data_IF_632092410292
#
_entry.id   IF_632092410292
#
_cell.length_a   1.000
_cell.length_b   1.000
_cell.length_c   1.000
_cell.angle_alpha   90.00
_cell.angle_beta   90.00
_cell.angle_gamma   90.00
#
_symmetry.space_group_name_H-M   'P 1'
#
loop_
_entity.id
_entity.type
_entity.pdbx_description
1 polymer ?
#
# COMPACT_ATOMS: atom_id res chain seq x y z
N UNK A 1 -27.70 9.28 -2.23
CA UNK A 1 -26.52 9.98 -2.07
C UNK A 1 -26.16 9.40 -0.59
N UNK A 2 -26.19 9.35 0.41
CA UNK A 2 -25.99 8.90 1.78
C UNK A 2 -25.31 7.86 1.27
N UNK A 3 -26.13 7.06 1.00
CA UNK A 3 -25.78 5.37 1.03
C UNK A 3 -24.75 5.09 0.50
N UNK A 4 -24.53 5.65 -0.72
CA UNK A 4 -23.78 5.39 -1.68
C UNK A 4 -22.10 5.81 -1.88
N UNK A 5 -22.26 7.17 -0.80
CA UNK A 5 -20.68 8.11 0.07
C UNK A 5 -20.40 7.02 1.08
N UNK A 6 -21.85 6.47 2.21
CA UNK A 6 -20.94 5.49 3.21
C UNK A 6 -20.74 4.21 2.73
N UNK A 7 -21.09 3.46 1.46
CA UNK A 7 -20.33 2.12 0.83
C UNK A 7 -19.58 2.73 0.45
N UNK A 8 -19.22 3.51 -0.07
CA UNK A 8 -18.08 4.17 -0.77
C UNK A 8 -17.14 4.42 0.44
N UNK A 9 -17.35 5.22 1.41
CA UNK A 9 -16.30 5.31 2.49
C UNK A 9 -16.44 3.98 3.51
N UNK A 10 -16.70 3.05 3.52
CA UNK A 10 -16.73 1.35 4.10
C UNK A 10 -15.98 0.68 3.23
N UNK A 11 -15.92 0.57 1.54
CA UNK A 11 -15.15 -0.12 1.33
C UNK A 11 -13.49 0.22 0.69
N UNK A 12 -13.53 1.68 0.72
CA UNK A 12 -12.29 2.47 0.66
C UNK A 12 -11.21 2.68 2.06
N UNK A 13 -12.36 2.36 3.29
CA UNK A 13 -11.59 2.33 4.30
C UNK A 13 -10.97 1.11 4.59
N UNK A 14 -11.61 -0.31 4.16
CA UNK A 14 -10.53 -1.67 3.79
C UNK A 14 -9.56 -1.93 3.05
N UNK A 15 -9.67 -1.33 1.56
CA UNK A 15 -8.47 -1.17 0.56
C UNK A 15 -7.33 -0.36 1.12
N UNK A 16 -7.69 1.27 2.09
CA UNK A 16 -6.48 1.68 2.42
C UNK A 16 -5.79 1.12 3.98
N UNK A 17 -6.65 0.40 4.23
CA UNK A 17 -5.71 -0.73 5.44
C UNK A 17 -5.40 -1.24 4.94
N UNK A 18 -5.24 -2.58 4.01
CA UNK A 18 -4.73 -3.24 2.70
C UNK A 18 -3.12 -2.64 2.52
N UNK A 19 -3.51 -1.29 2.03
CA UNK A 19 -2.27 -0.91 1.37
C UNK A 19 -1.07 -0.65 2.67
N UNK A 20 -1.54 -0.05 3.74
CA UNK A 20 -0.63 -0.08 4.61
C UNK A 20 -0.48 -1.27 5.59
N UNK A 21 -1.08 -2.12 5.21
CA UNK A 21 -0.46 -3.80 6.13
C UNK A 21 0.66 -4.32 4.78
N UNK A 22 0.40 -4.09 3.34
CA UNK A 22 1.45 -4.33 2.77
C UNK A 22 2.75 -3.63 2.96
N UNK A 23 2.65 -2.57 3.07
CA UNK A 23 4.19 -1.28 3.01
C UNK A 23 4.98 -1.79 4.08
N UNK A 24 3.64 -2.30 5.47
CA UNK A 24 4.49 -2.73 6.69
C UNK A 24 4.97 -4.20 6.84
N UNK A 25 4.53 -5.41 5.88
CA UNK A 25 5.18 -6.30 5.01
C UNK A 25 6.57 -5.78 4.27
N UNK A 26 6.36 -5.34 3.68
CA UNK A 26 7.63 -4.55 2.55
C UNK A 26 8.51 -4.48 3.51
N UNK A 27 8.21 -3.09 4.55
CA UNK A 27 9.50 -2.77 4.86
C UNK A 27 10.50 -4.01 5.89
N UNK A 28 9.25 -4.79 6.46
CA UNK A 28 9.82 -5.83 7.31
C UNK A 28 10.61 -7.07 6.51
N UNK A 29 10.25 -6.84 5.26
CA UNK A 29 11.06 -7.93 4.61
C UNK A 29 12.47 -7.33 4.20
N UNK A 30 12.10 -5.73 3.94
CA UNK A 30 13.65 -5.18 3.58
C UNK A 30 14.72 -5.27 4.53
N UNK A 31 13.97 -4.95 6.08
CA UNK A 31 14.80 -5.20 6.91
C UNK A 31 15.64 -6.58 7.12
N UNK A 32 15.22 -8.02 6.59
CA UNK A 32 15.55 -8.78 6.92
C UNK A 32 16.23 -9.36 5.70
N UNK A 33 16.29 -8.14 4.92
CA UNK A 33 17.32 -8.59 3.69
C UNK A 33 16.74 -9.27 2.59
N UNK A 34 15.30 -9.64 2.40
CA UNK A 34 14.34 -10.32 2.00
C UNK A 34 13.55 -9.62 0.34
N UNK A 35 14.83 -8.82 -0.28
CA UNK A 35 14.54 -7.82 -0.87
C UNK A 35 13.38 -8.22 -2.26
N UNK A 36 13.66 -9.37 -2.60
CA UNK A 36 12.19 -9.89 -3.73
C UNK A 36 10.87 -9.93 -2.94
N UNK A 37 10.72 -10.32 -1.84
CA UNK A 37 9.31 -10.47 -1.07
C UNK A 37 8.72 -8.87 -0.74
N UNK A 38 10.21 -7.90 -0.40
CA UNK A 38 9.62 -6.89 0.06
C UNK A 38 9.45 -5.84 -1.16
N UNK A 39 9.84 -6.47 -2.12
CA UNK A 39 9.24 -5.27 -3.71
C UNK A 39 8.17 -6.23 -3.63
N UNK A 40 7.78 -7.32 -3.84
CA UNK A 40 6.43 -8.23 -3.71
C UNK A 40 5.26 -7.34 -2.94
N UNK A 41 5.54 -6.80 -1.68
CA UNK A 41 4.51 -6.04 -0.91
C UNK A 41 4.44 -5.10 -0.97
N UNK A 42 5.76 -4.11 -1.75
CA UNK A 42 5.68 -2.67 -1.94
C UNK A 42 4.72 -2.89 -3.25
N UNK A 43 4.72 -3.30 -4.22
CA UNK A 43 3.99 -3.49 -5.77
C UNK A 43 2.30 -3.65 -5.23
N UNK A 44 2.13 -4.41 -3.95
CA UNK A 44 0.60 -4.88 -3.48
C UNK A 44 0.13 -3.47 -2.89
N UNK A 45 1.09 -2.84 -2.22
CA UNK A 45 0.93 -1.35 -1.58
C UNK A 45 0.60 -0.48 -2.37
N UNK A 46 1.44 -0.51 -3.57
CA UNK A 46 1.28 0.45 -4.83
C UNK A 46 -0.02 0.46 -5.21
N UNK A 47 -0.07 -0.60 -5.67
CA UNK A 47 -1.65 -1.04 -6.25
C UNK A 47 -2.89 -0.51 -5.86
N UNK A 48 -2.78 -0.62 -4.14
CA UNK A 48 -4.15 -0.51 -3.90
C UNK A 48 -4.20 1.32 -3.65
N UNK A 49 -2.48 1.76 -3.26
CA UNK A 49 -2.60 3.24 -3.16
C UNK A 49 -3.36 3.37 -4.41
N UNK A 50 -2.62 3.21 -5.64
CA UNK A 50 -3.37 4.03 -6.72
C UNK A 50 -4.93 3.83 -6.76
N UNK A 51 -5.80 2.20 -6.46
CA UNK A 51 -7.03 2.45 -6.19
C UNK A 51 -7.96 3.03 -5.32
N UNK A 52 -7.04 3.18 -4.85
CA UNK A 52 -7.85 4.14 -3.60
C UNK A 52 -7.72 5.70 -3.45
N UNK A 53 -6.58 6.45 -4.94
CA UNK A 53 -6.39 7.79 -4.42
C UNK A 53 -5.08 8.29 -3.43
N UNK A 54 -4.93 7.26 -2.95
CA UNK A 54 -3.85 7.74 -2.10
C UNK A 54 -2.02 8.22 -2.46
N UNK A 55 -1.99 9.66 -2.53
CA UNK A 55 -1.02 9.96 -2.73
C UNK A 55 0.01 10.32 -1.92
N UNK A 56 -0.01 10.00 -0.87
CA UNK A 56 0.71 9.92 0.32
C UNK A 56 1.46 8.55 0.52
N UNK A 57 0.65 7.40 0.31
CA UNK A 57 1.14 6.03 0.36
C UNK A 57 2.14 5.73 -1.37
N UNK A 58 1.20 5.96 -2.46
CA UNK A 58 2.16 6.32 -3.28
C UNK A 58 3.93 6.34 -3.00
N UNK A 59 3.77 7.58 -3.03
CA UNK A 59 5.22 8.63 -3.02
C UNK A 59 5.91 7.66 -1.66
N UNK A 60 5.97 7.49 -0.85
CA UNK A 60 6.74 6.36 0.04
C UNK A 60 7.11 4.71 -0.55
N UNK A 61 6.07 4.23 -0.87
CA UNK A 61 5.86 3.00 -1.48
C UNK A 61 6.99 3.34 -2.93
N UNK A 62 7.51 4.23 -3.63
CA UNK A 62 8.22 4.81 -4.62
C UNK A 62 9.84 4.35 -4.02
N UNK A 63 9.67 5.26 -2.73
CA UNK A 63 11.25 5.52 -2.18
C UNK A 63 11.39 4.10 -1.47
N UNK A 64 10.63 3.11 -0.76
CA UNK A 64 10.86 1.54 -0.88
C UNK A 64 11.16 0.97 -1.77
N UNK A 65 10.50 1.01 -2.90
CA UNK A 65 11.09 0.40 -3.87
C UNK A 65 12.23 0.73 -4.81
N UNK A 66 12.52 1.89 -4.15
CA UNK A 66 14.47 2.84 -4.77
C UNK A 66 15.03 2.12 -3.55
N UNK A 67 15.03 1.82 -2.32
CA UNK A 67 16.01 0.95 -1.57
C UNK A 67 15.78 -0.25 -1.75
N UNK A 68 15.04 -1.11 -2.21
CA UNK A 68 14.45 -2.37 -2.51
C UNK A 68 15.60 -3.18 -3.78
N UNK A 69 15.50 -1.75 -4.82
CA UNK A 69 16.51 -2.52 -5.99
C UNK A 69 18.10 -2.47 -5.55
#
# INVERSE_FOLDING_TARGET
>A
LHKTHLAIAQELNDYAAQGRAYGNMGNAYNALGAFDQAVRYHRQELQISMEVNDRASQASTHGNLAVAY
#
